data_IF_094111308280
#
_entry.id   IF_094111308280
#
_cell.length_a   1.000
_cell.length_b   1.000
_cell.length_c   1.000
_cell.angle_alpha   90.00
_cell.angle_beta   90.00
_cell.angle_gamma   90.00
#
_symmetry.space_group_name_H-M   'P 1'
#
loop_
_entity.id
_entity.type
_entity.pdbx_description
1 polymer ?
#
# COMPACT_ATOMS: atom_id res chain seq x y z
N UNK A 1 34.80 -4.63 20.44
CA UNK A 1 33.25 -3.77 20.17
C UNK A 1 33.43 -2.85 19.06
N UNK A 2 34.16 -1.63 19.72
CA UNK A 2 34.45 -0.37 18.48
C UNK A 2 34.84 -0.22 17.10
N UNK A 3 35.27 -1.42 16.62
CA UNK A 3 35.46 -1.70 15.65
C UNK A 3 34.64 -2.20 14.98
N UNK A 4 33.42 -3.01 15.48
CA UNK A 4 32.20 -3.70 15.13
C UNK A 4 31.30 -2.73 14.31
N UNK A 5 31.21 -1.27 15.45
CA UNK A 5 30.19 -0.22 15.50
C UNK A 5 30.54 0.41 14.06
N UNK A 6 32.05 0.88 13.69
CA UNK A 6 32.84 1.54 12.84
C UNK A 6 32.66 0.90 11.77
N UNK A 7 32.35 -0.09 11.31
CA UNK A 7 31.63 -1.18 10.34
C UNK A 7 30.24 -0.38 9.87
N UNK A 8 29.48 -0.40 11.16
CA UNK A 8 27.89 -0.52 11.23
C UNK A 8 27.88 0.99 10.84
N UNK A 9 28.25 2.30 11.39
CA UNK A 9 28.17 3.57 10.73
C UNK A 9 28.30 3.85 9.43
N UNK A 10 29.85 3.22 9.25
CA UNK A 10 29.82 3.17 7.46
C UNK A 10 29.15 2.03 6.84
N UNK A 11 28.60 1.25 6.82
CA UNK A 11 27.28 0.49 6.45
C UNK A 11 25.99 1.45 6.31
N UNK A 12 25.52 2.01 6.99
CA UNK A 12 24.30 2.74 7.37
C UNK A 12 24.74 4.07 6.16
N UNK A 13 25.79 4.73 6.68
CA UNK A 13 26.28 5.68 5.13
C UNK A 13 26.23 5.13 4.13
N UNK A 14 26.80 3.96 3.67
CA UNK A 14 26.68 3.42 2.66
C UNK A 14 25.54 3.18 1.98
N UNK A 15 24.71 2.74 2.63
CA UNK A 15 23.24 2.13 2.77
C UNK A 15 22.52 3.41 1.95
N UNK A 16 22.43 4.57 2.79
CA UNK A 16 21.57 6.30 2.81
C UNK A 16 21.80 6.70 1.60
N UNK A 17 23.58 6.78 1.36
CA UNK A 17 24.23 7.18 -0.27
C UNK A 17 22.90 6.32 -1.25
N UNK A 18 23.54 5.03 -1.32
CA UNK A 18 22.95 4.34 -2.26
C UNK A 18 21.20 4.26 -2.12
N UNK A 19 20.52 4.84 -1.32
CA UNK A 19 18.84 4.85 -1.58
C UNK A 19 18.96 6.45 -2.21
N UNK A 20 19.87 7.65 -2.59
CA UNK A 20 19.46 8.78 -3.08
C UNK A 20 19.54 8.02 -4.67
N UNK A 21 20.40 7.61 -5.22
CA UNK A 21 20.46 6.92 -7.07
C UNK A 21 18.93 6.35 -7.12
N UNK A 22 18.69 5.38 -5.98
CA UNK A 22 17.23 4.50 -6.20
C UNK A 22 16.42 5.56 -6.09
N UNK A 23 15.81 6.51 -5.00
CA UNK A 23 14.64 7.22 -5.03
C UNK A 23 14.82 8.23 -6.64
N UNK A 24 15.86 8.50 -6.70
CA UNK A 24 15.93 9.32 -8.03
C UNK A 24 15.35 8.56 -9.56
N UNK A 25 15.94 7.13 -9.67
CA UNK A 25 15.20 6.46 -10.63
C UNK A 25 13.51 5.89 -10.42
N UNK A 26 13.23 5.70 -9.14
CA UNK A 26 12.05 5.68 -8.86
C UNK A 26 10.96 7.03 -8.93
N UNK A 27 11.61 8.31 -8.83
CA UNK A 27 10.53 9.37 -8.97
C UNK A 27 10.75 9.64 -10.64
N UNK A 28 11.82 9.24 -11.22
CA UNK A 28 12.04 9.65 -12.59
C UNK A 28 10.89 8.21 -13.40
N UNK A 29 11.02 7.11 -12.84
CA UNK A 29 10.10 5.86 -13.42
C UNK A 29 8.72 6.88 -13.42
N UNK A 30 8.18 7.13 -11.62
CA UNK A 30 6.98 7.99 -11.08
C UNK A 30 6.66 8.50 -12.48
N UNK A 31 7.48 9.77 -12.49
CA UNK A 31 6.89 11.13 -13.46
C UNK A 31 6.56 10.56 -14.62
N UNK A 32 7.63 9.34 -15.01
CA UNK A 32 7.08 8.57 -16.61
C UNK A 32 5.73 7.66 -17.01
N UNK A 33 5.43 7.35 -15.71
CA UNK A 33 4.07 6.72 -16.09
C UNK A 33 3.08 7.48 -15.07
N UNK A 34 3.20 8.20 -14.82
CA UNK A 34 1.69 9.42 -14.07
C UNK A 34 1.88 10.16 -15.31
N UNK A 35 2.76 10.33 -16.02
CA UNK A 35 2.80 11.38 -17.29
C UNK A 35 1.91 10.53 -18.42
N UNK A 36 2.54 9.52 -18.34
CA UNK A 36 1.72 8.12 -19.67
C UNK A 36 0.55 7.80 -19.42
N UNK A 37 -0.15 8.08 -17.96
CA UNK A 37 -1.66 7.87 -17.86
C UNK A 37 -2.31 8.85 -18.25
N UNK A 38 -2.13 10.18 -18.67
CA UNK A 38 -3.02 11.02 -19.16
C UNK A 38 -3.92 11.21 -18.67
N UNK A 39 -3.45 11.47 -16.94
CA UNK A 39 -4.82 11.79 -15.72
C UNK A 39 -4.99 13.09 -16.29
N UNK A 40 -5.81 13.58 -16.90
CA UNK A 40 -6.70 14.70 -16.71
C UNK A 40 -7.82 15.24 -15.81
N UNK A 41 -7.12 15.91 -14.49
CA UNK A 41 -8.13 16.32 -13.31
C UNK A 41 -9.19 16.99 -13.88
N UNK A 42 -9.34 18.07 -14.94
CA UNK A 42 -10.52 19.03 -15.20
C UNK A 42 -11.48 17.91 -15.41
N UNK A 43 -11.06 17.14 -16.58
CA UNK A 43 -12.42 16.15 -16.90
C UNK A 43 -13.11 15.49 -15.66
N UNK A 44 -12.66 15.34 -14.60
CA UNK A 44 -13.58 15.34 -13.32
C UNK A 44 -14.45 15.55 -12.57
N UNK A 45 -13.67 17.19 -13.22
CA UNK A 45 -14.35 18.24 -12.35
C UNK A 45 -15.48 18.79 -13.02
N UNK A 46 -15.70 18.49 -14.36
CA UNK A 46 -16.59 18.93 -15.58
C UNK A 46 -17.98 18.49 -14.91
N UNK A 47 -18.66 19.13 -15.76
CA UNK A 47 -19.94 18.44 -15.52
C UNK A 47 -20.54 18.57 -16.32
N UNK A 48 -21.26 17.29 -16.45
CA UNK A 48 -22.25 16.48 -18.09
C UNK A 48 -22.92 17.60 -18.43
N UNK A 49 -22.83 18.59 -19.18
CA UNK A 49 -23.23 19.60 -19.96
C UNK A 49 -22.95 21.19 -20.32
N UNK A 50 -21.54 20.67 -19.66
CA UNK A 50 -20.94 22.18 -19.71
C UNK A 50 -20.26 22.67 -21.52
N UNK A 51 -20.09 24.12 -21.81
CA UNK A 51 -19.59 24.07 -23.21
C UNK A 51 -18.04 23.67 -23.55
N UNK A 52 -18.20 22.99 -24.17
CA UNK A 52 -16.96 22.90 -25.05
C UNK A 52 -16.19 23.74 -25.18
N UNK A 53 -16.06 24.89 -25.15
CA UNK A 53 -15.03 26.30 -24.97
C UNK A 53 -14.94 26.07 -23.78
N UNK A 54 -15.73 26.21 -22.59
CA UNK A 54 -15.23 26.74 -20.94
C UNK A 54 -14.18 25.25 -20.86
N UNK A 55 -14.84 24.23 -21.10
CA UNK A 55 -13.78 23.02 -20.49
C UNK A 55 -12.45 23.05 -21.06
N UNK A 56 -12.23 23.58 -22.53
CA UNK A 56 -10.70 23.54 -22.98
C UNK A 56 -10.26 24.33 -22.61
N UNK A 57 -10.85 25.50 -22.13
CA UNK A 57 -9.69 26.77 -21.21
C UNK A 57 -9.61 26.20 -19.76
N UNK A 58 -10.25 25.47 -19.26
CA UNK A 58 -9.91 24.92 -18.01
C UNK A 58 -8.54 23.98 -17.92
N UNK A 59 -9.03 23.03 -19.19
CA UNK A 59 -7.88 21.83 -19.58
C UNK A 59 -6.51 22.53 -19.45
N UNK A 60 -6.76 23.97 -20.68
CA UNK A 60 -5.20 24.74 -21.33
C UNK A 60 -4.56 25.67 -19.35
N UNK A 61 -5.79 26.28 -19.27
CA UNK A 61 -5.61 26.50 -17.85
C UNK A 61 -4.46 25.95 -16.91
N UNK A 62 -5.50 24.68 -16.41
CA UNK A 62 -4.44 23.43 -15.45
C UNK A 62 -2.84 23.21 -16.27
N UNK A 63 -3.14 23.10 -17.46
CA UNK A 63 -2.19 22.08 -18.06
C UNK A 63 -0.64 23.33 -17.76
N UNK A 64 -0.93 24.76 -18.10
CA UNK A 64 0.13 25.73 -17.78
C UNK A 64 0.23 25.78 -16.46
N UNK A 65 -0.98 25.28 -15.66
CA UNK A 65 -0.34 25.68 -14.30
C UNK A 65 0.38 24.21 -13.44
N UNK A 66 0.34 23.42 -14.33
CA UNK A 66 0.87 22.26 -13.95
C UNK A 66 2.43 21.78 -14.77
N UNK A 67 2.50 22.75 -15.67
CA UNK A 67 4.04 23.66 -16.34
C UNK A 67 3.53 22.28 -17.72
N UNK A 68 2.98 22.01 -17.90
CA UNK A 68 2.93 20.70 -18.88
C UNK A 68 3.39 21.64 -20.46
N UNK A 69 3.16 22.72 -20.61
CA UNK A 69 3.33 23.58 -21.85
C UNK A 69 5.17 23.31 -21.28
N UNK A 70 5.77 23.20 -20.84
CA UNK A 70 7.51 23.00 -20.68
C UNK A 70 7.99 21.82 -21.25
N UNK A 71 8.93 21.89 -21.44
CA UNK A 71 10.27 20.74 -22.02
C UNK A 71 9.88 19.69 -21.10
N UNK A 72 10.08 18.34 -21.46
CA UNK A 72 9.82 17.20 -20.84
C UNK A 72 10.84 16.87 -19.49
N UNK A 73 12.08 17.40 -19.44
CA UNK A 73 13.58 17.49 -18.61
C UNK A 73 12.95 18.80 -17.81
N UNK A 74 12.15 19.81 -17.96
CA UNK A 74 12.01 21.17 -16.68
C UNK A 74 10.80 20.12 -16.38
N UNK A 75 9.85 19.49 -16.74
CA UNK A 75 8.83 18.98 -15.95
C UNK A 75 9.30 18.02 -14.68
N UNK A 76 10.08 17.30 -15.32
CA UNK A 76 11.32 16.42 -14.67
C UNK A 76 11.51 17.46 -13.07
N UNK A 77 12.44 18.63 -13.80
CA UNK A 77 13.06 19.08 -12.76
C UNK A 77 11.80 19.73 -11.57
N UNK A 78 10.80 20.36 -11.96
CA UNK A 78 9.74 20.79 -11.14
C UNK A 78 9.18 19.64 -10.74
N UNK A 79 8.99 18.43 -10.89
CA UNK A 79 8.46 17.65 -10.36
C UNK A 79 9.04 17.03 -9.13
N UNK A 80 10.73 16.92 -8.85
CA UNK A 80 11.34 16.77 -8.26
C UNK A 80 11.64 17.76 -7.48
N UNK A 81 11.53 19.00 -7.84
CA UNK A 81 11.99 20.20 -6.68
C UNK A 81 10.24 19.95 -5.78
N UNK A 82 8.96 19.88 -6.34
CA UNK A 82 7.91 19.56 -5.68
C UNK A 82 7.92 18.87 -4.56
N UNK A 83 8.58 17.61 -4.84
CA UNK A 83 8.96 16.36 -4.08
C UNK A 83 9.49 16.82 -2.55
N UNK A 84 10.56 17.40 -3.14
CA UNK A 84 11.65 17.73 -1.93
C UNK A 84 10.96 18.70 -1.08
N UNK A 85 10.15 19.72 -1.72
CA UNK A 85 9.56 20.61 -0.64
C UNK A 85 8.13 20.45 -0.18
N UNK A 86 8.08 18.89 -0.83
CA UNK A 86 6.85 18.44 0.48
C UNK A 86 5.21 19.56 -0.41
N UNK A 87 5.87 19.65 -1.71
CA UNK A 87 4.34 20.37 -2.52
C UNK A 87 3.92 19.44 -3.53
N UNK A 88 3.18 18.36 -3.10
CA UNK A 88 3.01 16.81 -3.61
C UNK A 88 1.36 17.21 -4.62
N UNK A 89 0.88 18.26 -4.69
CA UNK A 89 -0.38 18.86 -5.01
C UNK A 89 -1.21 18.14 -4.26
N UNK A 90 -2.55 18.04 -4.95
CA UNK A 90 -3.79 17.69 -4.49
C UNK A 90 -4.28 16.06 -4.89
N UNK A 91 -4.52 15.36 -4.22
CA UNK A 91 -5.38 14.04 -4.31
C UNK A 91 -6.66 14.10 -5.58
N UNK A 92 -6.90 13.30 -6.61
CA UNK A 92 -7.61 13.57 -7.69
C UNK A 92 -8.46 12.63 -7.65
N UNK A 93 -7.98 11.34 -6.99
CA UNK A 93 -8.83 9.86 -7.03
C UNK A 93 -9.22 9.56 -5.79
N UNK A 94 -8.18 9.63 -4.53
CA UNK A 94 -8.93 8.69 -3.11
C UNK A 94 -9.11 9.86 -2.31
N UNK A 95 -8.76 11.22 -2.30
CA UNK A 95 -9.77 12.43 -1.87
C UNK A 95 -9.75 13.57 -2.59
N UNK A 96 -10.32 13.92 -3.48
CA UNK A 96 -10.44 15.29 -4.24
C UNK A 96 -10.41 16.43 -3.39
N UNK A 97 -9.40 16.84 -4.05
CA UNK A 97 -8.91 18.58 -3.59
C UNK A 97 -8.42 18.47 -1.87
N UNK A 98 -8.04 17.11 -1.62
CA UNK A 98 -7.00 17.51 -0.32
C UNK A 98 -5.42 17.29 -0.58
N UNK A 99 -4.63 17.71 -0.25
CA UNK A 99 -3.29 17.77 0.05
C UNK A 99 -2.76 16.62 -0.57
N UNK A 100 -1.93 16.16 -1.10
CA UNK A 100 -1.42 14.47 -1.02
C UNK A 100 -0.83 14.38 0.40
N UNK A 101 0.02 15.03 0.60
CA UNK A 101 0.58 14.52 1.78
C UNK A 101 -0.35 14.53 3.38
N UNK A 102 -1.16 15.15 2.96
CA UNK A 102 -2.55 15.26 4.15
C UNK A 102 -3.12 13.80 4.35
N UNK A 103 -3.14 13.36 2.77
CA UNK A 103 -3.90 12.03 2.43
C UNK A 103 -3.23 10.54 2.77
N UNK A 104 -1.78 11.09 2.45
CA UNK A 104 -0.70 10.01 3.05
C UNK A 104 -0.58 10.06 4.62
N UNK A 105 -1.15 11.36 5.09
CA UNK A 105 -0.94 11.36 6.49
C UNK A 105 -1.92 10.29 7.47
N UNK A 106 -3.10 10.46 6.82
CA UNK A 106 -4.40 9.32 7.13
C UNK A 106 -3.90 7.99 7.14
N UNK A 107 -3.58 7.50 6.07
CA UNK A 107 -3.54 5.79 5.50
C UNK A 107 -1.70 5.69 6.17
N UNK A 108 -0.65 6.64 6.82
CA UNK A 108 0.09 6.17 6.97
C UNK A 108 0.42 5.28 8.43
N UNK A 109 -0.41 5.69 9.15
CA UNK A 109 -0.58 5.04 10.42
C UNK A 109 -0.98 3.91 10.72
N UNK A 110 -2.36 3.57 9.49
CA UNK A 110 -2.84 2.02 9.16
C UNK A 110 -1.47 1.43 8.90
N UNK A 111 -0.61 1.40 7.99
CA UNK A 111 0.17 1.15 7.25
C UNK A 111 1.35 0.52 8.18
N UNK A 112 1.49 1.34 9.19
CA UNK A 112 2.68 0.59 9.74
C UNK A 112 2.14 0.22 10.73
N UNK A 113 0.73 0.08 11.28
CA UNK A 113 0.57 -0.73 12.38
C UNK A 113 0.25 -2.09 11.29
N UNK A 114 -0.54 -2.20 10.29
CA UNK A 114 -0.62 -3.41 9.46
C UNK A 114 0.90 -4.19 9.17
N UNK A 115 1.86 -3.63 9.57
CA UNK A 115 3.63 -3.68 9.01
C UNK A 115 3.80 -4.99 10.16
N UNK A 116 3.57 -4.39 11.60
CA UNK A 116 4.44 -4.56 12.83
C UNK A 116 4.18 -5.74 12.95
N UNK A 117 2.89 -6.51 12.89
CA UNK A 117 2.82 -7.88 13.05
C UNK A 117 3.24 -8.70 12.08
N UNK A 118 3.50 -8.69 10.68
CA UNK A 118 3.83 -9.62 9.46
C UNK A 118 5.87 -9.54 9.93
N UNK A 119 6.05 -8.73 10.29
CA UNK A 119 7.19 -8.12 10.67
C UNK A 119 8.56 -9.09 11.78
N UNK A 120 7.62 -9.06 12.90
CA UNK A 120 7.76 -10.19 14.42
C UNK A 120 7.50 -11.88 13.78
N UNK A 121 6.06 -11.94 13.02
CA UNK A 121 5.74 -12.98 13.23
C UNK A 121 6.38 -14.19 12.28
N UNK A 122 6.78 -13.36 10.31
CA UNK A 122 7.06 -14.36 9.51
C UNK A 122 8.44 -14.56 9.45
N UNK A 123 9.11 -13.93 10.23
CA UNK A 123 10.91 -14.40 10.11
C UNK A 123 10.71 -15.52 11.17
N UNK A 124 9.94 -15.83 12.43
CA UNK A 124 9.93 -16.55 13.22
C UNK A 124 9.13 -17.81 12.51
N UNK A 125 8.44 -17.95 11.76
CA UNK A 125 8.04 -18.84 11.19
C UNK A 125 8.92 -19.45 9.78
N UNK A 126 9.05 -18.57 8.92
CA UNK A 126 10.03 -18.69 8.08
C UNK A 126 11.67 -19.71 8.25
N UNK A 127 11.82 -19.23 10.11
CA UNK A 127 13.59 -19.44 10.10
C UNK A 127 13.11 -21.25 10.81
N UNK A 128 12.11 -21.32 11.49
CA UNK A 128 11.82 -22.49 11.94
C UNK A 128 11.26 -23.93 10.90
N UNK A 129 10.79 -23.01 9.64
CA UNK A 129 10.67 -23.66 8.80
C UNK A 129 11.83 -24.35 7.89
N UNK A 130 12.44 -23.18 7.69
CA UNK A 130 13.87 -23.35 7.47
C UNK A 130 15.15 -24.42 7.62
N UNK A 131 14.80 -24.53 9.51
CA UNK A 131 15.32 -25.07 10.40
C UNK A 131 15.39 -26.61 9.56
N UNK A 132 13.31 -26.74 9.88
CA UNK A 132 13.33 -28.35 9.44
C UNK A 132 13.51 -28.49 8.25
N UNK A 133 13.17 -28.04 6.98
CA UNK A 133 13.79 -28.27 5.84
C UNK A 133 14.93 -28.39 5.82
N UNK A 134 16.29 -27.77 6.64
CA UNK A 134 17.28 -28.02 6.25
C UNK A 134 17.95 -29.43 6.81
N UNK A 135 17.35 -29.86 7.91
CA UNK A 135 17.82 -31.09 8.67
C UNK A 135 16.64 -32.00 8.37
N UNK A 136 15.49 -32.11 7.06
CA UNK A 136 14.90 -32.82 6.16
C UNK A 136 15.46 -33.03 4.84
N UNK A 137 16.98 -32.70 4.88
CA UNK A 137 17.38 -32.70 3.20
C UNK A 137 16.80 -33.82 2.34
N UNK A 138 15.96 -33.43 1.43
CA UNK A 138 15.09 -34.67 -0.02
C UNK A 138 14.48 -35.29 0.83
N UNK A 139 13.93 -35.16 1.78
CA UNK A 139 12.61 -35.92 2.35
C UNK A 139 11.09 -35.03 2.15
N UNK A 140 10.35 -36.22 2.21
CA UNK A 140 9.09 -35.05 1.83
C UNK A 140 8.45 -33.97 3.04
N UNK A 141 9.13 -33.98 4.05
CA UNK A 141 9.14 -32.55 4.55
C UNK A 141 9.87 -31.14 3.94
N UNK A 142 10.97 -31.82 3.84
CA UNK A 142 11.71 -30.70 2.99
C UNK A 142 11.24 -30.25 1.57
N UNK A 143 10.53 -31.18 0.69
CA UNK A 143 10.21 -31.19 -0.78
C UNK A 143 8.85 -30.18 -0.61
N UNK A 144 7.64 -30.31 0.69
CA UNK A 144 6.77 -30.13 0.98
C UNK A 144 6.66 -28.60 1.29
N UNK A 145 7.57 -28.11 2.21
CA UNK A 145 8.36 -27.11 3.13
C UNK A 145 8.59 -25.94 1.27
N UNK A 146 9.38 -26.62 0.54
CA UNK A 146 10.13 -25.81 -0.40
C UNK A 146 8.94 -25.58 -1.64
N UNK A 147 8.34 -26.83 -1.75
CA UNK A 147 7.56 -26.79 -2.69
C UNK A 147 6.00 -25.31 -2.32
N UNK A 148 5.69 -25.35 -0.99
CA UNK A 148 4.74 -24.35 -0.56
C UNK A 148 5.39 -22.80 -0.55
N UNK A 149 6.98 -22.34 -0.12
CA UNK A 149 7.92 -21.33 -0.39
C UNK A 149 8.09 -20.80 -1.92
N UNK A 150 8.08 -22.00 -3.00
CA UNK A 150 8.42 -21.32 -4.38
C UNK A 150 6.62 -20.83 -4.69
N UNK A 151 5.77 -21.55 -4.48
CA UNK A 151 4.26 -21.57 -4.26
C UNK A 151 4.03 -20.00 -4.01
N UNK A 152 4.51 -19.46 -2.73
CA UNK A 152 4.20 -18.63 -2.33
C UNK A 152 5.29 -17.11 -2.59
N UNK A 153 5.91 -17.31 -3.03
CA UNK A 153 7.15 -16.33 -3.75
C UNK A 153 6.69 -16.40 -5.47
N UNK A 154 6.22 -17.29 -5.93
CA UNK A 154 5.89 -17.04 -7.11
C UNK A 154 4.46 -16.50 -7.33
N UNK A 155 3.26 -16.87 -6.81
CA UNK A 155 1.86 -16.60 -6.97
C UNK A 155 1.58 -14.66 -6.79
N UNK A 156 1.47 -13.72 -6.84
CA UNK A 156 1.09 -12.39 -6.59
C UNK A 156 0.14 -12.38 -5.40
N UNK A 157 0.45 -11.78 -4.52
CA UNK A 157 -0.17 -11.87 -2.85
C UNK A 157 -1.79 -11.72 -3.20
N UNK A 158 -2.25 -10.39 -4.55
CA UNK A 158 -3.32 -9.88 -4.65
C UNK A 158 -4.11 -11.06 -5.50
N UNK A 159 -3.62 -11.69 -6.05
CA UNK A 159 -4.67 -12.99 -6.60
C UNK A 159 -4.87 -14.61 -5.97
N UNK A 160 -3.60 -14.64 -5.33
CA UNK A 160 -4.18 -15.85 -4.15
C UNK A 160 -5.35 -15.06 -3.25
N UNK A 161 -5.69 -13.80 -2.82
CA UNK A 161 -6.45 -12.76 -2.08
C UNK A 161 -7.22 -13.13 -2.98
N UNK A 162 -7.82 -12.54 -4.50
CA UNK A 162 -8.82 -13.12 -4.75
C UNK A 162 -9.42 -14.46 -5.37
N UNK A 163 -8.31 -15.07 -5.15
CA UNK A 163 -8.96 -16.79 -5.48
C UNK A 163 -9.67 -17.07 -4.41
N UNK A 164 -9.10 -17.05 -2.72
CA UNK A 164 -10.10 -17.15 -1.89
C UNK A 164 -10.83 -16.56 -1.48
N UNK A 165 -11.39 -15.54 -2.03
CA UNK A 165 -12.56 -14.45 -2.01
C UNK A 165 -13.66 -15.47 -2.65
N UNK A 166 -13.18 -15.37 -4.11
CA UNK A 166 -13.91 -16.11 -4.56
C UNK A 166 -14.29 -17.42 -4.54
N UNK A 167 -13.49 -18.29 -4.00
CA UNK A 167 -13.95 -19.63 -2.93
C UNK A 167 -14.75 -19.18 -2.12
N UNK A 168 -14.43 -19.02 -1.32
CA UNK A 168 -15.18 -18.55 0.31
C UNK A 168 -16.28 -17.83 -0.18
N UNK A 169 -16.70 -16.97 -1.16
CA UNK A 169 -17.65 -15.90 -1.26
C UNK A 169 -18.70 -16.56 -2.46
N UNK A 170 -18.58 -17.19 -3.19
CA UNK A 170 -19.10 -17.68 -4.41
C UNK A 170 -19.61 -19.14 -4.51
N UNK A 171 -18.79 -19.72 -4.54
CA UNK A 171 -18.21 -21.05 -4.62
C UNK A 171 -18.99 -21.90 -3.36
N UNK A 172 -18.19 -22.03 -2.16
CA UNK A 172 -18.44 -22.17 -0.77
C UNK A 172 -19.93 -22.21 -0.64
N UNK A 173 -20.19 -20.65 -0.69
CA UNK A 173 -22.13 -20.47 -0.88
C UNK A 173 -22.96 -21.30 -1.44
N UNK A 174 -22.37 -21.74 -2.93
CA UNK A 174 -23.31 -21.89 -3.62
C UNK A 174 -23.11 -23.93 -3.54
N UNK A 175 -22.06 -24.43 -3.02
CA UNK A 175 -22.47 -25.77 -3.20
C UNK A 175 -22.77 -26.17 -1.26
N UNK A 176 -22.59 -24.78 -0.51
CA UNK A 176 -23.49 -25.86 0.56
C UNK A 176 -25.23 -25.17 0.44
N UNK A 177 -25.54 -24.53 -0.77
CA UNK A 177 -26.65 -24.01 -0.91
C UNK A 177 -27.53 -22.55 -0.09
N UNK A 178 -26.11 -22.33 0.61
CA UNK A 178 -26.11 -21.29 1.24
C UNK A 178 -26.01 -21.28 2.49
N UNK A 179 -26.06 -22.79 3.31
CA UNK A 179 -25.89 -22.54 4.58
C UNK A 179 -24.97 -21.85 5.16
N UNK A 180 -23.47 -21.98 4.41
CA UNK A 180 -22.22 -21.11 4.87
C UNK A 180 -22.13 -19.97 4.07
N UNK A 181 -22.56 -18.80 4.21
CA UNK A 181 -22.64 -17.31 3.79
C UNK A 181 -21.55 -16.86 4.09
N UNK A 182 -20.36 -16.58 3.81
CA UNK A 182 -18.77 -15.79 4.42
C UNK A 182 -18.81 -14.49 3.81
N UNK A 183 -19.92 -13.68 3.89
CA UNK A 183 -19.30 -12.47 3.14
C UNK A 183 -18.11 -11.89 3.71
N UNK A 184 -17.91 -11.32 1.90
CA UNK A 184 -16.35 -11.10 1.52
C UNK A 184 -16.26 -9.84 1.17
N UNK A 185 -15.54 -9.01 1.59
CA UNK A 185 -15.50 -7.48 1.47
C UNK A 185 -14.82 -8.07 -0.46
N UNK A 186 -15.84 -7.05 -1.00
CA UNK A 186 -15.32 -6.59 -1.98
C UNK A 186 -14.70 -5.12 -2.15
N UNK A 187 -13.78 -4.67 -1.22
CA UNK A 187 -13.31 -3.33 -1.05
C UNK A 187 -12.14 -3.64 0.52
N UNK A 188 -11.14 -2.93 -0.07
CA UNK A 188 -10.23 -3.18 1.76
C UNK A 188 -10.36 -2.02 2.61
N UNK A 189 -11.26 -1.73 2.94
CA UNK A 189 -12.40 -1.35 3.98
C UNK A 189 -12.74 -2.23 5.34
N UNK A 190 -12.42 -1.85 6.55
CA UNK A 190 -12.84 -2.52 7.71
C UNK A 190 -13.77 -2.60 7.26
N UNK A 191 -14.71 -3.74 8.14
CA UNK A 191 -16.38 -3.83 8.51
C UNK A 191 -17.12 -3.10 9.60
N UNK A 192 -15.97 -2.85 10.32
CA UNK A 192 -16.41 -1.62 11.45
C UNK A 192 -15.64 -0.36 11.48
N UNK A 193 -16.75 0.59 11.84
CA UNK A 193 -16.02 2.20 11.91
C UNK A 193 -15.83 2.14 13.45
N UNK A 194 -14.86 3.19 13.58
CA UNK A 194 -14.84 3.28 15.10
C UNK A 194 -15.83 3.76 15.75
N UNK A 195 -16.25 3.57 16.60
CA UNK A 195 -17.67 4.07 17.47
C UNK A 195 -17.26 5.64 17.78
N UNK A 196 -16.13 6.20 17.64
CA UNK A 196 -15.72 7.38 18.38
C UNK A 196 -14.77 8.08 17.53
N UNK A 197 -13.96 9.16 17.68
CA UNK A 197 -13.10 9.77 17.44
C UNK A 197 -11.55 9.38 17.10
N UNK A 198 -11.40 9.43 15.80
CA UNK A 198 -9.53 9.30 15.40
C UNK A 198 -9.01 10.31 15.78
N UNK A 199 -7.79 9.74 17.00
CA UNK A 199 -6.89 10.79 17.66
C UNK A 199 -5.42 10.43 16.60
N UNK A 200 -5.66 9.13 16.56
CA UNK A 200 -4.07 9.09 16.32
C UNK A 200 -3.82 8.32 14.77
N UNK A 201 -4.85 8.08 14.22
CA UNK A 201 -5.06 6.98 13.13
C UNK A 201 -4.58 5.32 13.11
N UNK A 202 -3.89 5.17 14.68
CA UNK A 202 -3.73 4.04 14.76
C UNK A 202 -5.21 3.46 14.79
N UNK A 203 -5.40 2.07 14.64
CA UNK A 203 -7.02 1.49 14.86
C UNK A 203 -6.69 1.25 16.10
N UNK A 204 -5.93 0.12 16.45
CA UNK A 204 -5.92 -0.19 17.72
C UNK A 204 -5.55 0.68 18.52
N UNK A 205 -4.55 2.02 19.25
CA UNK A 205 -4.43 2.92 19.82
C UNK A 205 -5.71 3.74 20.31
N UNK A 206 -6.92 4.09 18.93
CA UNK A 206 -7.78 4.77 18.70
C UNK A 206 -8.75 3.44 19.33
N UNK A 207 -9.12 2.73 19.11
CA UNK A 207 -9.83 1.37 20.00
C UNK A 207 -9.39 1.49 21.30
N UNK A 208 -8.40 1.36 21.95
CA UNK A 208 -7.82 1.76 23.52
C UNK A 208 -8.40 3.12 23.63
N UNK A 209 -8.72 4.16 22.98
CA UNK A 209 -8.40 5.78 24.12
C UNK A 209 -10.25 5.59 23.91
N UNK A 210 -11.14 5.19 22.67
CA UNK A 210 -12.11 5.18 22.55
C UNK A 210 -13.15 4.24 23.54
N UNK A 211 -12.22 3.08 24.46
CA UNK A 211 -12.64 1.67 25.13
C UNK A 211 -13.60 1.00 24.47
N UNK A 212 -13.29 0.90 23.00
CA UNK A 212 -13.84 0.11 22.06
C UNK A 212 -13.18 -1.66 21.81
N UNK A 213 -14.30 -1.81 23.00
CA UNK A 213 -13.39 -3.50 22.78
C UNK A 213 -14.08 -4.07 21.52
N UNK A 214 -14.84 -4.02 20.86
CA UNK A 214 -15.74 -4.41 19.35
C UNK A 214 -14.90 -4.18 18.81
N UNK A 215 -14.16 -3.01 17.80
CA UNK A 215 -13.50 -2.37 16.99
C UNK A 215 -12.47 -2.82 17.44
N UNK A 216 -11.75 -2.69 18.11
CA UNK A 216 -10.10 -3.21 19.07
C UNK A 216 -10.43 -5.18 18.62
N UNK A 217 -10.79 -5.80 18.52
CA UNK A 217 -11.17 -7.10 18.20
C UNK A 217 -10.90 -7.83 16.73
N UNK A 218 -11.60 -6.91 16.23
CA UNK A 218 -12.07 -6.67 14.68
C UNK A 218 -10.73 -6.24 13.96
N UNK A 219 -10.11 -4.95 14.81
CA UNK A 219 -8.45 -4.49 14.59
C UNK A 219 -7.29 -5.80 14.17
N UNK A 220 -7.44 -6.49 15.53
CA UNK A 220 -6.63 -7.51 15.57
C UNK A 220 -6.96 -8.65 15.10
N UNK A 221 -8.08 -8.72 14.29
CA UNK A 221 -8.62 -10.26 13.36
C UNK A 221 -7.86 -9.73 12.18
N UNK A 222 -8.57 -8.16 11.62
CA UNK A 222 -7.89 -7.73 10.55
C UNK A 222 -6.40 -7.56 10.45
N UNK A 223 -5.31 -7.57 11.26
CA UNK A 223 -4.11 -7.34 11.45
C UNK A 223 -3.30 -9.21 11.41
N UNK A 224 -4.16 -9.70 11.94
CA UNK A 224 -3.27 -11.17 12.46
C UNK A 224 -4.10 -11.93 10.88
N UNK A 225 -5.21 -12.09 10.61
CA UNK A 225 -5.77 -12.99 9.58
C UNK A 225 -4.50 -12.96 8.27
N UNK A 226 -4.20 -12.22 7.76
CA UNK A 226 -3.59 -11.66 6.52
C UNK A 226 -2.08 -12.52 6.38
N UNK A 227 -1.33 -12.99 7.89
CA UNK A 227 0.08 -13.04 8.17
C UNK A 227 0.15 -14.81 8.11
N UNK A 228 -1.09 -15.40 8.66
CA UNK A 228 -1.32 -17.18 8.40
C UNK A 228 -1.80 -17.62 7.04
#
# INVERSE_FOLDING_TARGET
MARQTQNMIKYIIKRIIMMIPILLIVLTVTFILSKSMDVFPVISQVAVGEDIELIQRMIEEEERRMGYDKPVYIQLIIYLQNFFTGNWGNSYVIMRDVPVIEVIGIVFPQTIELMIFPIIIVPIIAVKLGMVSSTNKDKLKDTSIRFLAVLGAGFPIFFIGNLLQIFFGFYLKEFTYGEIDIEIMFSNTSGLELSGEYFTGFRLIDAILNNDPVFFFDTILHLFIPII
#
